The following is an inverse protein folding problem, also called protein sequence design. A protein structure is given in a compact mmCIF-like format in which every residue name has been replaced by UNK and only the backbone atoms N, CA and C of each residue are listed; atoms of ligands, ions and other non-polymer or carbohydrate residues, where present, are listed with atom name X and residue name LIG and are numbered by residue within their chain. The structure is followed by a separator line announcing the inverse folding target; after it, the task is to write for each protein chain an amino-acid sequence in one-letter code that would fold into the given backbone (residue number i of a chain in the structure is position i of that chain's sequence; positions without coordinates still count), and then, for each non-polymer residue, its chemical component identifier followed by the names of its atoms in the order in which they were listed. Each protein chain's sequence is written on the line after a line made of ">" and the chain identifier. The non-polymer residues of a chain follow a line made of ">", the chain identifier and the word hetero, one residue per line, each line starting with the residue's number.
data_IF_859155297339
#
_entry.id   IF_859155297339
#
_cell.length_a   1.000
_cell.length_b   1.000
_cell.length_c   1.000
_cell.angle_alpha   90.00
_cell.angle_beta   90.00
_cell.angle_gamma   90.00
#
_symmetry.space_group_name_H-M   'P 1'
#
loop_
_entity.id
_entity.type
_entity.pdbx_description
1 polymer ?
#
# COMPACT_ATOMS: atom_id res chain seq x y z
N UNK A 1 -32.01 6.01 -61.86
CA UNK A 1 -31.45 6.39 -60.03
C UNK A 1 -31.85 5.01 -59.50
N UNK A 2 -30.58 4.76 -59.27
CA UNK A 2 -30.55 3.16 -58.66
C UNK A 2 -29.43 3.66 -57.41
N UNK A 3 -30.27 3.89 -56.22
CA UNK A 3 -29.93 4.06 -54.83
C UNK A 3 -29.07 3.10 -54.27
N UNK A 4 -27.61 3.34 -54.36
CA UNK A 4 -26.78 2.26 -53.57
C UNK A 4 -26.88 2.21 -51.58
N UNK A 5 -27.47 0.63 -51.66
CA UNK A 5 -27.46 0.80 -50.19
C UNK A 5 -26.10 0.32 -49.55
N UNK A 6 -25.68 0.90 -48.62
CA UNK A 6 -24.94 0.96 -47.85
C UNK A 6 -25.31 0.12 -46.36
N UNK A 7 -24.62 -1.15 -46.12
CA UNK A 7 -24.94 -1.59 -45.17
C UNK A 7 -24.07 -1.29 -43.66
N UNK A 8 -24.40 -0.71 -42.60
CA UNK A 8 -24.23 0.28 -41.84
C UNK A 8 -23.16 -1.43 -40.87
N UNK A 9 -21.97 -0.98 -39.93
CA UNK A 9 -21.51 -2.09 -39.05
C UNK A 9 -22.29 -1.91 -38.02
N UNK A 10 -23.15 -3.30 -37.59
CA UNK A 10 -23.58 -3.89 -36.48
C UNK A 10 -22.16 -3.76 -35.42
N UNK A 11 -21.89 -2.55 -34.50
CA UNK A 11 -21.16 -3.39 -33.04
C UNK A 11 -21.79 -4.27 -32.70
N UNK A 12 -20.99 -4.74 -31.89
CA UNK A 12 -21.30 -6.19 -31.58
C UNK A 12 -21.75 -5.81 -30.01
N UNK A 13 -22.48 -6.22 -29.25
CA UNK A 13 -23.06 -5.81 -27.38
C UNK A 13 -22.56 -6.73 -27.20
N UNK A 14 -21.24 -5.78 -26.19
CA UNK A 14 -20.89 -5.91 -25.51
C UNK A 14 -21.35 -7.23 -24.04
N UNK A 15 -21.13 -8.43 -24.62
CA UNK A 15 -21.67 -9.29 -23.34
C UNK A 15 -20.84 -9.23 -22.07
N UNK A 16 -22.00 -7.74 -21.43
CA UNK A 16 -21.40 -7.42 -19.99
C UNK A 16 -21.58 -8.63 -18.96
N UNK A 17 -20.32 -9.25 -18.02
CA UNK A 17 -20.48 -10.11 -17.35
C UNK A 17 -22.05 -9.98 -16.55
N UNK A 18 -22.36 -11.18 -16.17
CA UNK A 18 -23.41 -11.53 -15.14
C UNK A 18 -23.33 -10.78 -14.26
N UNK A 19 -24.47 -9.60 -13.44
CA UNK A 19 -24.67 -9.04 -12.84
C UNK A 19 -24.37 -8.96 -11.49
N UNK A 20 -23.34 -9.72 -10.48
CA UNK A 20 -23.47 -10.38 -9.12
C UNK A 20 -24.45 -9.83 -8.17
N UNK A 21 -25.23 -10.73 -7.96
CA UNK A 21 -26.56 -10.03 -7.33
C UNK A 21 -26.38 -9.49 -6.29
N UNK A 22 -26.87 -8.12 -6.32
CA UNK A 22 -26.27 -7.22 -5.09
C UNK A 22 -26.46 -7.72 -3.95
N UNK A 23 -25.35 -7.90 -2.70
CA UNK A 23 -24.79 -8.55 -1.73
C UNK A 23 -26.71 -7.99 -0.99
N UNK A 24 -26.88 -8.92 -0.13
CA UNK A 24 -27.97 -8.64 0.58
C UNK A 24 -27.54 -7.67 1.91
N UNK A 25 -28.23 -6.21 1.19
CA UNK A 25 -27.84 -4.73 2.26
C UNK A 25 -29.15 -4.94 3.56
N UNK A 26 -27.97 -6.11 4.38
CA UNK A 26 -28.85 -5.40 5.50
C UNK A 26 -28.71 -4.38 6.23
N UNK A 27 -29.89 -4.00 6.73
CA UNK A 27 -30.15 -2.34 7.07
C UNK A 27 -30.36 -2.99 9.07
N UNK A 28 -29.13 -2.13 9.81
CA UNK A 28 -29.50 -2.38 11.30
C UNK A 28 -28.64 -0.59 11.94
N UNK A 29 -29.07 -0.12 12.64
CA UNK A 29 -28.65 0.73 12.96
C UNK A 29 -26.81 0.86 13.19
N UNK A 30 -26.45 1.88 13.22
CA UNK A 30 -24.84 1.70 13.69
C UNK A 30 -24.69 2.17 15.62
N UNK A 31 -23.40 1.64 15.81
CA UNK A 31 -23.31 1.57 17.37
C UNK A 31 -23.61 3.02 17.84
N UNK A 32 -23.70 3.55 19.08
CA UNK A 32 -24.15 5.33 19.40
C UNK A 32 -22.98 5.72 19.04
N UNK A 33 -21.91 5.18 19.17
CA UNK A 33 -20.75 6.23 18.79
C UNK A 33 -20.04 5.99 17.12
N UNK A 34 -20.93 6.08 16.36
CA UNK A 34 -20.93 6.03 15.36
C UNK A 34 -22.11 7.08 14.90
N UNK A 35 -21.95 7.59 13.65
CA UNK A 35 -22.91 9.34 12.96
C UNK A 35 -23.87 7.87 12.45
N UNK A 36 -24.75 7.89 12.79
CA UNK A 36 -26.27 7.41 12.40
C UNK A 36 -26.26 7.25 10.96
N UNK A 37 -26.30 8.61 10.07
CA UNK A 37 -26.67 8.49 8.72
C UNK A 37 -25.05 8.44 7.72
N UNK A 38 -25.24 7.87 6.80
CA UNK A 38 -24.20 8.17 5.83
C UNK A 38 -23.47 9.27 5.02
N UNK A 39 -24.47 10.28 5.52
CA UNK A 39 -24.67 11.64 5.04
C UNK A 39 -24.21 12.30 6.09
N UNK A 40 -23.54 11.83 7.32
CA UNK A 40 -23.02 12.48 8.82
C UNK A 40 -21.54 12.20 8.59
N UNK A 41 -21.55 10.72 7.80
CA UNK A 41 -19.93 10.25 7.73
C UNK A 41 -19.07 11.00 6.76
N UNK A 42 -20.08 10.94 5.60
CA UNK A 42 -19.59 11.90 4.70
C UNK A 42 -19.27 13.10 4.85
N UNK A 43 -19.96 13.67 5.75
CA UNK A 43 -19.95 14.92 6.15
C UNK A 43 -18.43 15.23 6.75
N UNK A 44 -18.66 14.52 7.70
CA UNK A 44 -17.24 14.32 8.49
C UNK A 44 -15.74 13.41 7.81
N UNK A 45 -16.04 13.07 6.62
CA UNK A 45 -14.89 12.84 6.04
C UNK A 45 -14.35 13.96 4.88
N UNK A 46 -15.25 14.63 4.90
CA UNK A 46 -14.98 15.46 3.76
C UNK A 46 -14.32 16.39 4.71
N UNK A 47 -14.97 17.06 6.04
CA UNK A 47 -14.18 17.97 7.09
C UNK A 47 -12.77 17.66 7.35
N UNK A 48 -12.79 16.34 7.68
CA UNK A 48 -11.24 15.41 7.63
C UNK A 48 -10.27 15.83 6.26
N UNK A 49 -10.83 15.52 4.80
CA UNK A 49 -9.95 15.99 3.82
C UNK A 49 -9.41 17.44 3.49
N UNK A 50 -10.73 18.33 4.06
CA UNK A 50 -10.07 19.88 4.13
C UNK A 50 -9.21 20.02 5.21
N UNK A 51 -9.24 19.55 6.05
CA UNK A 51 -8.50 19.99 7.56
C UNK A 51 -6.68 19.27 6.79
N UNK A 52 -7.22 18.28 6.68
CA UNK A 52 -5.74 17.58 5.99
C UNK A 52 -4.98 18.49 4.61
N UNK A 53 -5.75 18.65 3.89
CA UNK A 53 -5.07 20.09 2.61
C UNK A 53 -4.77 21.33 3.41
N UNK A 54 -5.32 22.02 4.13
CA UNK A 54 -4.63 23.01 5.11
C UNK A 54 -3.66 22.78 5.93
N UNK A 55 -3.38 21.48 6.43
CA UNK A 55 -2.70 21.00 7.82
C UNK A 55 -2.04 19.16 7.21
N UNK A 56 -1.13 19.52 6.33
CA UNK A 56 -0.92 18.07 6.15
C UNK A 56 -0.29 17.06 6.80
N UNK A 57 -0.38 15.96 7.22
CA UNK A 57 -0.28 15.05 8.27
C UNK A 57 1.06 13.76 7.38
N UNK A 58 1.89 13.69 8.19
CA UNK A 58 2.97 12.42 7.84
C UNK A 58 2.91 11.31 8.94
N UNK A 59 2.46 10.39 8.65
CA UNK A 59 2.13 9.24 8.95
C UNK A 59 3.48 8.51 9.32
N UNK A 60 3.51 7.93 10.16
CA UNK A 60 2.14 7.28 11.40
C UNK A 60 1.99 8.47 12.27
N UNK A 61 0.70 8.61 12.49
CA UNK A 61 0.77 9.94 13.90
C UNK A 61 0.24 8.81 15.09
N UNK A 62 0.51 8.81 16.06
CA UNK A 62 0.09 8.57 17.73
C UNK A 62 -1.40 9.36 17.66
N UNK A 63 -1.89 8.42 19.14
CA UNK A 63 -3.20 8.72 19.01
C UNK A 63 -2.96 10.14 19.29
N UNK A 64 -2.60 10.86 20.27
CA UNK A 64 -2.91 12.22 20.22
C UNK A 64 -3.29 13.48 19.02
N UNK A 65 -2.00 13.11 18.59
CA UNK A 65 -2.10 14.27 16.85
C UNK A 65 -3.73 13.44 16.48
N UNK A 66 -4.04 12.63 16.31
CA UNK A 66 -5.37 11.76 15.52
C UNK A 66 -6.12 11.90 16.66
N UNK A 67 -6.31 12.32 17.71
CA UNK A 67 -7.23 12.82 18.28
C UNK A 67 -7.74 14.49 18.14
N UNK A 68 -6.21 15.28 18.58
CA UNK A 68 -6.65 16.63 18.43
C UNK A 68 -7.41 16.69 16.67
N UNK A 69 -6.83 16.07 15.70
CA UNK A 69 -7.32 17.10 14.24
C UNK A 69 -8.54 15.86 13.93
N UNK A 70 -9.29 14.90 14.84
CA UNK A 70 -10.35 14.22 14.87
C UNK A 70 -11.52 15.11 15.34
N UNK A 71 -11.25 16.11 16.33
CA UNK A 71 -12.14 16.77 16.83
C UNK A 71 -12.23 18.41 16.44
N UNK A 72 -10.94 18.37 15.91
CA UNK A 72 -11.42 19.88 15.12
C UNK A 72 -12.01 19.43 13.80
N UNK A 73 -12.17 18.03 12.94
CA UNK A 73 -13.22 17.97 11.41
C UNK A 73 -14.46 17.66 12.83
N UNK A 74 -14.56 16.88 13.84
CA UNK A 74 -15.63 17.34 14.62
C UNK A 74 -16.84 18.17 14.49
N UNK A 75 -16.24 19.11 15.39
CA UNK A 75 -16.47 20.86 15.43
C UNK A 75 -16.97 21.53 13.95
N UNK A 76 -16.19 20.90 12.77
CA UNK A 76 -16.21 21.59 11.48
C UNK A 76 -16.84 21.11 10.78
N UNK A 77 -17.90 19.94 10.84
CA UNK A 77 -19.06 18.82 10.48
C UNK A 77 -20.06 19.14 11.50
N UNK A 78 -20.22 20.13 12.52
CA UNK A 78 -21.02 20.19 13.98
C UNK A 78 -21.89 18.60 14.24
N UNK A 79 -20.91 17.72 14.55
CA UNK A 79 -20.88 16.67 15.28
C UNK A 79 -20.36 16.49 16.99
N UNK A 80 -21.04 15.52 17.45
CA UNK A 80 -21.03 15.30 18.71
C UNK A 80 -19.35 14.22 19.15
N UNK A 81 -18.47 14.64 20.30
CA UNK A 81 -17.83 14.23 20.60
C UNK A 81 -17.59 12.80 20.99
N UNK A 82 -18.81 12.50 21.15
CA UNK A 82 -18.66 10.55 21.07
C UNK A 82 -18.60 10.47 19.82
N UNK A 83 -18.26 10.86 18.47
CA UNK A 83 -17.96 10.37 17.74
C UNK A 83 -16.26 10.06 17.36
N UNK A 84 -15.14 10.34 18.20
CA UNK A 84 -13.81 11.06 18.55
C UNK A 84 -13.14 9.65 17.87
N UNK A 85 -13.45 8.58 18.20
CA UNK A 85 -12.59 7.39 17.69
C UNK A 85 -12.69 7.16 16.43
N UNK A 86 -14.30 7.27 16.09
CA UNK A 86 -14.65 6.85 14.84
C UNK A 86 -13.61 7.73 13.77
N UNK A 87 -13.85 9.12 14.07
CA UNK A 87 -13.35 10.17 13.36
C UNK A 87 -11.71 10.30 13.73
N UNK A 88 -10.97 9.33 14.55
CA UNK A 88 -9.57 9.38 14.42
C UNK A 88 -9.44 8.34 13.33
N UNK A 89 -9.89 7.19 13.06
CA UNK A 89 -9.71 6.55 12.09
C UNK A 89 -9.79 6.46 10.88
N UNK A 90 -10.79 7.62 10.82
CA UNK A 90 -11.12 8.44 9.07
C UNK A 90 -9.51 9.26 9.14
N UNK A 91 -9.14 10.23 9.98
CA UNK A 91 -7.54 11.36 9.97
C UNK A 91 -6.60 9.84 9.35
N UNK A 92 -6.61 8.91 10.58
CA UNK A 92 -5.73 7.86 9.84
C UNK A 92 -5.58 7.07 8.62
N UNK A 93 -7.01 6.54 8.48
CA UNK A 93 -7.34 6.48 6.80
C UNK A 93 -6.87 7.40 5.93
N UNK A 94 -7.12 8.40 5.91
CA UNK A 94 -6.68 10.03 5.12
C UNK A 94 -5.31 10.30 5.07
N UNK A 95 -4.42 10.32 6.36
CA UNK A 95 -3.22 10.45 6.55
C UNK A 95 -2.83 9.26 5.39
N UNK A 96 -2.79 8.37 5.36
CA UNK A 96 -2.05 7.01 4.75
C UNK A 96 -2.51 6.76 3.29
N UNK A 97 -3.11 7.46 2.97
CA UNK A 97 -4.35 7.36 1.64
C UNK A 97 -3.38 7.42 0.26
N UNK A 98 -2.05 8.03 0.20
CA UNK A 98 -1.40 8.56 -1.14
C UNK A 98 -0.80 7.19 -0.80
N UNK A 99 -0.08 7.21 0.46
CA UNK A 99 0.81 5.68 0.59
C UNK A 99 0.45 4.86 0.19
N UNK A 100 -1.05 4.44 0.61
CA UNK A 100 -1.05 3.04 0.42
C UNK A 100 -2.01 2.97 -1.20
N UNK A 101 -2.02 4.40 -2.08
CA UNK A 101 -2.30 4.19 -3.41
C UNK A 101 -0.97 3.79 -4.08
N UNK A 102 0.11 4.52 -3.44
CA UNK A 102 1.57 4.06 -4.02
C UNK A 102 1.93 2.20 -4.01
N UNK A 103 0.96 1.69 -3.21
CA UNK A 103 1.82 0.01 -2.91
C UNK A 103 1.12 -0.57 -4.18
N UNK A 104 1.84 -1.46 -4.86
CA UNK A 104 0.88 -2.58 -5.87
C UNK A 104 0.48 -3.24 -5.04
N UNK A 105 -1.72 -3.53 -5.55
CA UNK A 105 -1.72 -4.33 -5.29
C UNK A 105 -1.76 -5.79 -4.83
N UNK A 106 -0.57 -6.42 -5.37
CA UNK A 106 -0.03 -7.79 -4.91
C UNK A 106 0.87 -7.64 -3.71
N UNK A 107 1.00 -6.48 -3.23
CA UNK A 107 1.90 -6.37 -1.55
C UNK A 107 0.81 -5.57 -1.08
N UNK A 108 -0.71 -6.08 -0.96
CA UNK A 108 -1.27 -5.30 -0.04
C UNK A 108 -2.48 -6.33 0.52
N UNK A 109 -3.14 -6.38 1.79
CA UNK A 109 -3.88 -7.10 2.69
C UNK A 109 -4.95 -6.60 2.25
N UNK A 110 -5.88 -7.68 2.29
CA UNK A 110 -7.82 -7.34 2.55
C UNK A 110 -7.60 -7.96 3.53
N UNK A 111 -7.74 -7.12 4.86
CA UNK A 111 -8.11 -8.11 6.01
C UNK A 111 -9.86 -7.66 6.32
N UNK A 112 -10.38 -8.40 6.44
CA UNK A 112 -11.93 -8.46 6.63
C UNK A 112 -12.32 -9.70 8.11
N UNK A 113 -13.43 -8.70 8.59
CA UNK A 113 -14.19 -9.74 10.04
C UNK A 113 -14.65 -10.98 9.25
N UNK A 114 -14.64 -11.88 9.83
CA UNK A 114 -16.04 -13.19 10.04
C UNK A 114 -17.12 -12.34 10.18
N UNK A 115 -17.67 -11.29 11.15
CA UNK A 115 -18.80 -10.85 11.96
C UNK A 115 -19.28 -10.10 10.36
N UNK A 116 -18.98 -9.88 9.48
CA UNK A 116 -19.58 -9.54 7.78
C UNK A 116 -20.56 -10.51 7.43
N UNK A 117 -20.23 -12.18 8.10
CA UNK A 117 -21.32 -13.01 7.27
C UNK A 117 -22.47 -12.66 7.59
N UNK A 118 -23.17 -13.70 7.26
CA UNK A 118 -24.85 -13.98 7.53
C UNK A 118 -24.14 -15.61 8.32
N UNK A 119 -24.84 -14.89 9.62
CA UNK A 119 -24.25 -15.87 11.11
C UNK A 119 -24.78 -17.13 10.92
N UNK A 120 -26.02 -17.41 10.70
CA UNK A 120 -27.25 -18.65 10.89
C UNK A 120 -27.22 -19.07 9.39
N UNK A 121 -26.63 -18.82 8.10
CA UNK A 121 -26.64 -19.15 6.88
C UNK A 121 -25.60 -19.47 6.14
N UNK A 122 -24.06 -18.69 6.60
CA UNK A 122 -22.70 -19.01 6.14
C UNK A 122 -22.42 -20.22 6.16
N UNK A 123 -22.11 -21.01 4.97
CA UNK A 123 -21.60 -22.38 5.49
C UNK A 123 -20.00 -22.82 5.28
N UNK A 124 -19.23 -20.98 5.01
CA UNK A 124 -17.52 -21.06 5.69
C UNK A 124 -17.43 -22.05 6.76
N UNK A 125 -15.98 -22.59 6.55
CA UNK A 125 -15.57 -23.24 7.57
C UNK A 125 -14.42 -23.01 8.36
N UNK A 126 -14.35 -22.82 9.03
CA UNK A 126 -12.76 -22.20 9.77
C UNK A 126 -11.60 -23.12 10.18
N UNK A 127 -10.49 -22.39 9.46
CA UNK A 127 -9.33 -23.02 10.12
C UNK A 127 -8.90 -22.39 11.12
N UNK A 128 -7.25 -22.81 11.09
CA UNK A 128 -6.36 -21.94 12.05
C UNK A 128 -6.04 -20.76 11.83
N UNK A 129 -6.54 -19.93 10.23
CA UNK A 129 -5.91 -18.89 9.74
C UNK A 129 -7.39 -18.05 9.83
N UNK A 130 -8.62 -18.27 10.06
CA UNK A 130 -9.49 -17.86 9.86
C UNK A 130 -10.93 -18.74 9.05
N UNK A 131 -11.96 -17.65 8.60
CA UNK A 131 -13.22 -18.40 7.77
C UNK A 131 -13.28 -18.46 6.17
N UNK A 132 -12.93 -19.54 5.90
CA UNK A 132 -12.78 -19.95 4.16
C UNK A 132 -14.39 -19.70 3.84
N UNK A 133 -13.98 -18.69 2.80
CA UNK A 133 -15.22 -18.03 2.01
C UNK A 133 -15.32 -19.01 1.22
N UNK A 134 -16.92 -19.64 1.28
CA UNK A 134 -17.57 -20.60 -0.34
C UNK A 134 -18.09 -19.03 -1.02
N UNK A 135 -18.21 -18.54 -1.09
CA UNK A 135 -18.81 -18.06 -2.06
C UNK A 135 -20.43 -18.04 -2.11
N UNK A 136 -20.72 -18.15 -0.97
CA UNK A 136 -22.80 -18.36 -1.01
C UNK A 136 -23.53 -17.54 -1.68
N UNK A 137 -22.87 -16.23 -2.04
CA UNK A 137 -23.83 -14.97 -1.78
C UNK A 137 -24.51 -13.96 -0.72
N UNK A 138 -24.19 -14.28 0.42
CA UNK A 138 -25.04 -13.88 1.36
C UNK A 138 -24.72 -12.83 2.35
N UNK A 139 -23.32 -12.75 1.94
CA UNK A 139 -22.93 -11.00 2.98
C UNK A 139 -21.57 -10.82 1.46
N UNK A 140 -21.41 -9.35 1.98
CA UNK A 140 -20.50 -8.76 0.92
C UNK A 140 -19.03 -9.25 1.21
N UNK A 141 -18.75 -10.04 1.71
CA UNK A 141 -17.24 -10.60 2.10
C UNK A 141 -16.69 -11.06 0.49
N UNK A 142 -17.81 -12.05 -0.11
CA UNK A 142 -17.38 -12.89 -1.24
C UNK A 142 -17.27 -11.77 -2.22
N UNK A 143 -17.90 -10.51 -2.70
CA UNK A 143 -17.69 -9.56 -3.77
C UNK A 143 -16.23 -9.14 -3.44
N UNK A 144 -16.20 -8.41 -1.99
CA UNK A 144 -14.74 -7.68 -1.64
C UNK A 144 -13.23 -8.99 -2.08
N UNK A 145 -13.68 -10.25 -1.59
CA UNK A 145 -12.55 -11.28 -1.68
C UNK A 145 -12.65 -11.45 -3.20
N UNK A 146 -13.88 -11.97 -4.00
CA UNK A 146 -13.73 -11.87 -5.54
C UNK A 146 -12.66 -10.79 -6.28
N UNK A 147 -12.97 -9.63 -5.93
CA UNK A 147 -12.22 -8.18 -6.81
C UNK A 147 -10.76 -8.53 -5.84
N UNK A 148 -10.10 -8.21 -4.89
CA UNK A 148 -9.63 -8.10 -3.92
C UNK A 148 -8.41 -9.09 -4.66
N UNK A 149 -8.63 -10.55 -5.12
CA UNK A 149 -7.82 -11.16 -5.57
C UNK A 149 -7.86 -11.27 -6.70
N UNK A 150 -8.97 -10.94 -7.48
CA UNK A 150 -8.74 -10.09 -9.12
C UNK A 150 -7.77 -9.43 -8.88
N UNK A 151 -7.53 -8.34 -8.49
CA UNK A 151 -6.71 -7.36 -8.78
C UNK A 151 -5.09 -7.64 -7.97
N UNK A 152 -5.01 -8.40 -7.33
CA UNK A 152 -3.65 -9.41 -7.23
C UNK A 152 -3.59 -9.61 -5.45
N UNK A 153 -4.67 -8.85 -4.54
CA UNK A 153 -3.89 -9.12 -2.87
C UNK A 153 -4.17 -10.38 -2.32
N UNK A 154 -3.65 -10.18 -1.01
CA UNK A 154 -3.47 -11.43 -0.16
C UNK A 154 -5.01 -11.04 0.67
N UNK A 155 -5.48 -12.14 0.27
CA UNK A 155 -7.24 -12.01 1.48
C UNK A 155 -7.55 -12.81 2.82
N UNK A 156 -7.77 -12.31 3.34
CA UNK A 156 -8.04 -12.82 4.74
C UNK A 156 -8.96 -12.91 5.35
N UNK A 157 -9.71 -13.39 5.66
CA UNK A 157 -11.22 -13.40 6.59
C UNK A 157 -11.26 -13.91 7.96
N UNK A 158 -10.13 -12.82 8.77
CA UNK A 158 -9.78 -13.32 10.23
C UNK A 158 -9.72 -12.13 11.14
N UNK A 159 -9.48 -12.50 12.41
CA UNK A 159 -9.48 -11.52 13.45
C UNK A 159 -8.03 -11.58 13.52
N UNK A 160 -6.73 -12.62 13.85
CA UNK A 160 -5.95 -12.65 14.54
C UNK A 160 -4.73 -12.08 13.75
N UNK A 161 -3.71 -10.84 14.48
CA UNK A 161 -2.87 -10.09 14.59
C UNK A 161 -1.55 -10.61 14.22
N UNK A 162 -1.33 -11.87 14.80
CA UNK A 162 -0.14 -12.50 14.46
C UNK A 162 0.32 -13.19 13.31
N UNK A 163 -0.56 -13.58 12.19
CA UNK A 163 -0.35 -13.70 10.71
C UNK A 163 -0.19 -12.30 9.95
N UNK A 164 -1.02 -11.56 10.43
CA UNK A 164 -0.55 -10.47 9.78
C UNK A 164 0.68 -9.83 10.10
N UNK A 165 1.50 -9.58 11.20
CA UNK A 165 2.25 -9.01 11.43
C UNK A 165 3.88 -9.91 11.02
N UNK A 166 3.46 -11.22 10.64
CA UNK A 166 4.09 -11.93 10.26
C UNK A 166 4.41 -11.80 8.99
N UNK A 167 3.69 -11.60 7.95
CA UNK A 167 3.07 -11.27 6.27
C UNK A 167 4.11 -10.06 6.44
N UNK A 168 3.91 -8.93 7.70
CA UNK A 168 4.72 -7.79 7.13
C UNK A 168 5.93 -7.96 7.29
N UNK A 169 6.23 -8.52 8.48
CA UNK A 169 7.23 -9.03 9.30
C UNK A 169 8.68 -9.85 7.47
N UNK A 170 7.80 -10.64 6.99
CA UNK A 170 8.42 -11.29 5.92
C UNK A 170 8.72 -10.54 4.59
N UNK A 171 7.74 -9.41 4.66
CA UNK A 171 7.87 -8.62 3.32
C UNK A 171 7.02 -9.09 2.35
N UNK A 172 6.11 -10.22 2.61
CA UNK A 172 4.72 -10.54 1.76
C UNK A 172 3.55 -9.27 1.06
N UNK A 173 3.35 -8.35 2.38
CA UNK A 173 2.88 -7.29 2.42
C UNK A 173 3.71 -6.31 2.86
N UNK A 174 2.94 -5.06 1.96
CA UNK A 174 3.61 -3.63 2.69
C UNK A 174 2.48 -2.47 2.93
N UNK A 175 0.95 -3.26 2.73
CA UNK A 175 0.16 -2.09 3.10
C UNK A 175 -1.30 -3.05 3.26
N UNK A 176 -2.04 -2.22 4.38
CA UNK A 176 -3.33 -3.12 4.62
C UNK A 176 -4.33 -2.13 4.23
N UNK A 177 -5.60 -2.86 3.55
CA UNK A 177 -6.83 -2.66 3.39
C UNK A 177 -7.90 -3.06 4.56
N UNK A 178 -8.49 -2.62 5.58
CA UNK A 178 -9.18 -3.43 6.72
C UNK A 178 -10.24 -2.94 6.70
N UNK A 179 -11.78 -4.26 7.08
CA UNK A 179 -12.58 -3.92 8.05
C UNK A 179 -12.80 -4.64 9.03
N UNK A 180 -13.12 -3.72 10.08
CA UNK A 180 -12.92 -4.11 11.94
C UNK A 180 -14.23 -2.78 12.31
N UNK A 181 -14.46 -3.79 13.23
CA UNK A 181 -15.15 -2.96 14.73
C UNK A 181 -13.89 -1.41 15.63
N UNK A 182 -14.41 -0.58 15.80
CA UNK A 182 -13.61 0.41 16.83
C UNK A 182 -12.89 -0.79 17.91
N UNK A 183 -13.74 -1.44 18.51
CA UNK A 183 -12.98 -1.65 19.36
C UNK A 183 -11.50 -3.11 19.52
N UNK A 184 -11.84 -3.54 18.03
CA UNK A 184 -10.72 -4.09 17.32
C UNK A 184 -9.77 -3.51 17.06
N UNK A 185 -10.18 -1.82 16.14
CA UNK A 185 -9.01 -1.72 15.58
C UNK A 185 -8.35 -0.31 16.68
N UNK A 186 -8.87 -0.22 17.73
CA UNK A 186 -8.36 0.75 19.12
C UNK A 186 -7.16 -0.44 19.60
N UNK A 187 -7.48 -1.67 19.70
CA UNK A 187 -6.23 -3.20 20.51
C UNK A 187 -5.17 -3.22 19.23
N UNK A 188 -5.48 -2.91 17.96
CA UNK A 188 -4.65 -3.47 17.00
C UNK A 188 -3.70 -1.91 16.74
N UNK A 189 -3.88 -0.82 16.94
CA UNK A 189 -3.63 0.48 16.15
C UNK A 189 -1.81 0.49 16.77
N UNK A 190 -1.46 0.09 18.20
CA UNK A 190 0.18 0.00 18.50
C UNK A 190 0.74 -0.73 17.79
N UNK A 191 0.01 -2.23 17.36
CA UNK A 191 1.16 -2.79 16.86
C UNK A 191 0.96 -2.62 14.76
N UNK A 192 0.18 -1.93 14.40
CA UNK A 192 0.03 -1.21 12.84
C UNK A 192 1.01 0.33 13.32
N UNK A 193 0.75 0.92 13.80
CA UNK A 193 1.66 1.90 14.06
C UNK A 193 3.27 1.82 14.06
N UNK A 194 3.65 0.76 15.35
CA UNK A 194 4.43 0.54 15.41
C UNK A 194 5.09 0.25 14.16
N UNK A 195 4.71 -0.96 13.57
CA UNK A 195 4.96 -1.63 11.84
C UNK A 195 5.63 -0.30 10.88
N UNK A 196 4.83 0.93 11.07
CA UNK A 196 5.19 1.57 10.24
C UNK A 196 4.63 1.43 8.71
N UNK A 197 3.63 0.82 8.04
CA UNK A 197 3.22 0.66 6.89
C UNK A 197 1.49 1.27 6.49
N UNK A 198 1.68 1.52 5.48
CA UNK A 198 0.20 2.31 5.12
C UNK A 198 -0.78 1.02 5.55
N UNK A 199 -1.61 1.64 6.46
CA UNK A 199 -2.79 0.92 6.93
C UNK A 199 -4.22 2.01 7.18
N UNK A 200 -5.14 1.39 6.17
CA UNK A 200 -6.00 2.31 6.05
C UNK A 200 -7.50 0.92 7.09
N UNK A 201 -8.51 1.96 7.41
CA UNK A 201 -9.42 0.32 7.72
C UNK A 201 -10.95 0.94 7.75
N UNK A 202 -11.70 0.41 7.22
CA UNK A 202 -13.74 0.84 7.30
C UNK A 202 -14.21 0.08 8.33
N UNK A 203 -14.67 1.15 9.33
CA UNK A 203 -15.16 0.68 10.67
C UNK A 203 -16.42 0.08 10.39
N UNK A 204 -16.99 -0.76 10.84
CA UNK A 204 -18.28 -1.71 11.17
C UNK A 204 -18.70 -0.38 11.65
N UNK A 205 -20.10 -0.92 11.17
CA UNK A 205 -21.47 -0.09 11.92
C UNK A 205 -21.77 -0.63 13.24
N UNK A 206 -22.20 -1.73 13.67
CA UNK A 206 -22.05 -2.53 14.40
C UNK A 206 -20.87 -3.42 15.12
N UNK A 207 -20.96 -3.78 16.85
CA UNK A 207 -19.32 -4.19 17.03
C UNK A 207 -20.33 -5.57 17.68
N UNK A 208 -21.54 -6.13 18.03
CA UNK A 208 -22.26 -7.06 18.21
C UNK A 208 -21.58 -8.79 17.77
N UNK A 209 -20.73 -8.27 16.59
CA UNK A 209 -20.25 -9.68 15.81
C UNK A 209 -21.39 -10.54 15.38
N UNK A 210 -22.12 -9.83 15.05
CA UNK A 210 -23.54 -10.80 14.58
C UNK A 210 -24.09 -9.85 13.39
N UNK A 211 -24.18 -10.56 12.21
CA UNK A 211 -24.80 -9.51 10.87
C UNK A 211 -24.47 -8.33 10.74
N UNK A 212 -22.99 -8.12 10.77
CA UNK A 212 -22.81 -6.19 10.84
C UNK A 212 -22.34 -5.76 9.39
N UNK A 213 -22.54 -4.78 9.67
CA UNK A 213 -22.83 -4.07 8.12
C UNK A 213 -21.06 -2.83 8.01
N UNK A 214 -21.26 -2.38 6.97
CA UNK A 214 -20.15 -1.09 6.43
C UNK A 214 -20.37 -0.41 5.49
N UNK A 215 -19.78 0.52 4.98
CA UNK A 215 -19.80 1.58 4.02
C UNK A 215 -19.25 0.85 3.02
N UNK A 216 -20.21 0.11 2.17
CA UNK A 216 -19.57 -1.10 1.23
C UNK A 216 -19.01 0.33 0.02
N UNK A 217 -19.51 1.11 -0.28
CA UNK A 217 -18.68 2.36 -1.02
C UNK A 217 -17.17 2.52 -1.12
N UNK A 218 -17.12 2.88 0.39
CA UNK A 218 -15.74 3.42 1.25
C UNK A 218 -14.60 2.16 1.05
N UNK A 219 -15.28 1.22 1.54
CA UNK A 219 -14.79 -0.27 1.03
C UNK A 219 -14.04 -0.71 -0.68
N UNK A 220 -14.87 -0.40 -1.49
CA UNK A 220 -14.44 0.32 -2.75
C UNK A 220 -13.52 0.56 -2.88
N UNK A 221 -13.53 1.82 -2.60
CA UNK A 221 -12.75 3.41 -2.69
C UNK A 221 -11.47 2.74 -2.48
N UNK A 222 -11.08 2.20 -1.28
CA UNK A 222 -9.81 1.77 -1.19
C UNK A 222 -9.43 0.76 -1.83
N UNK A 223 -10.37 -0.43 -1.77
CA UNK A 223 -9.47 -1.54 -2.77
C UNK A 223 -9.29 -0.89 -4.47
N UNK A 224 -9.93 -0.54 -4.72
CA UNK A 224 -9.20 0.14 -5.79
C UNK A 224 -8.68 1.28 -5.78
N UNK A 225 -7.82 2.00 -4.70
CA UNK A 225 -7.19 2.83 -4.68
C UNK A 225 -6.13 2.92 -5.35
N UNK A 226 -5.85 3.41 -6.59
CA UNK A 226 -4.21 3.69 -6.79
C UNK A 226 -3.79 5.05 -7.49
N UNK A 227 -2.53 5.25 -7.55
CA UNK A 227 -2.22 6.64 -7.47
C UNK A 227 -2.05 6.69 -9.24
N UNK A 228 -2.28 7.86 -9.40
CA UNK A 228 -2.29 8.24 -11.00
C UNK A 228 -1.48 8.45 -11.54
N UNK A 229 -0.41 8.64 -10.47
CA UNK A 229 1.00 8.25 -11.42
C UNK A 229 1.82 7.39 -10.60
N UNK A 230 2.18 6.32 -11.67
CA UNK A 230 3.22 5.19 -11.12
C UNK A 230 4.27 5.31 -10.62
N UNK A 231 5.05 6.50 -10.21
CA UNK A 231 6.43 7.30 -10.16
C UNK A 231 7.16 5.96 -9.43
N UNK A 232 7.82 5.18 -9.78
CA UNK A 232 8.10 3.67 -9.50
C UNK A 232 8.99 3.87 -7.38
N UNK A 233 8.29 3.87 -6.54
CA UNK A 233 8.78 3.85 -5.38
C UNK A 233 10.29 2.96 -5.77
N UNK A 234 11.62 3.63 -5.11
CA UNK A 234 12.58 2.95 -5.50
C UNK A 234 13.04 1.75 -4.78
N UNK A 235 13.25 0.82 -5.12
CA UNK A 235 13.88 -0.43 -4.45
C UNK A 235 15.34 0.18 -3.76
N UNK A 236 15.69 0.44 -2.58
CA UNK A 236 16.55 1.17 -2.35
C UNK A 236 17.36 0.04 -1.78
N UNK A 237 17.06 -1.29 -2.04
CA UNK A 237 18.11 -2.36 -1.02
C UNK A 237 18.25 -3.04 -2.37
N UNK A 238 17.51 -3.55 -3.51
CA UNK A 238 17.35 -4.37 -4.73
C UNK A 238 18.76 -3.20 -5.18
N UNK A 239 18.67 -1.81 -5.25
CA UNK A 239 19.83 -0.79 -5.68
C UNK A 239 21.12 -1.03 -5.10
N UNK A 240 20.95 -1.03 -4.27
CA UNK A 240 22.33 -1.06 -3.50
C UNK A 240 23.23 -2.11 -3.42
N UNK A 241 22.32 -3.48 -3.83
CA UNK A 241 23.28 -4.74 -3.76
C UNK A 241 23.56 -4.90 -5.48
N UNK A 242 22.37 -4.16 -6.37
CA UNK A 242 22.88 -4.04 -7.63
C UNK A 242 24.02 -2.99 -7.89
N UNK A 243 24.07 -2.05 -7.05
CA UNK A 243 25.39 -1.34 -7.11
C UNK A 243 26.56 -2.24 -6.65
N UNK A 244 26.77 -2.70 -5.78
CA UNK A 244 27.41 -3.99 -4.68
C UNK A 244 28.08 -4.81 -5.91
N UNK A 245 26.89 -5.18 -7.02
CA UNK A 245 27.55 -6.19 -8.02
C UNK A 245 28.50 -5.28 -8.88
N UNK A 246 28.26 -4.22 -9.13
CA UNK A 246 29.41 -3.75 -10.53
C UNK A 246 30.71 -3.90 -9.75
N UNK A 247 31.35 -3.92 -9.00
CA UNK A 247 32.74 -3.86 -8.07
C UNK A 247 33.36 -5.18 -8.13
N UNK A 248 32.25 -6.40 -8.30
CA UNK A 248 33.46 -7.37 -8.42
C UNK A 248 34.77 -7.63 -9.48
N UNK A 249 35.22 -8.52 -9.19
CA UNK A 249 36.65 -8.41 -10.57
C UNK A 249 35.98 -8.66 -11.39
N UNK A 250 34.96 -9.58 -11.80
CA UNK A 250 34.86 -9.70 -13.61
C UNK A 250 33.74 -8.82 -13.75
N UNK A 251 33.24 -8.42 -13.07
CA UNK A 251 32.25 -6.96 -13.26
C UNK A 251 33.37 -5.66 -13.80
N UNK A 252 34.35 -5.44 -12.83
CA UNK A 252 35.31 -4.54 -13.70
C UNK A 252 36.24 -4.86 -15.04
N UNK A 253 36.36 -6.66 -15.43
CA UNK A 253 37.08 -6.81 -16.58
C UNK A 253 36.01 -6.23 -17.16
N UNK A 254 34.80 -6.96 -17.26
CA UNK A 254 33.91 -6.62 -18.17
C UNK A 254 33.72 -5.46 -18.50
N UNK A 255 33.96 -4.11 -17.53
CA UNK A 255 33.91 -2.92 -18.22
C UNK A 255 35.20 -2.22 -18.74
N UNK A 256 36.33 -2.25 -17.93
CA UNK A 256 37.52 -1.44 -18.14
C UNK A 256 38.02 -2.65 -19.12
N UNK A 257 37.91 -3.54 -19.49
CA UNK A 257 38.96 -4.43 -20.20
C UNK A 257 40.02 -5.32 -19.58
N UNK A 258 40.96 -5.45 -20.35
CA UNK A 258 42.36 -6.60 -19.41
C UNK A 258 42.98 -5.81 -19.21
N UNK A 259 43.92 -5.33 -17.58
CA UNK A 259 44.55 -4.58 -17.01
C UNK A 259 45.88 -4.53 -18.06
N UNK A 260 46.40 -3.20 -17.86
CA UNK A 260 47.90 -2.79 -18.34
C UNK A 260 48.64 -2.14 -17.12
N UNK A 261 49.28 -3.34 -16.71
CA UNK A 261 50.36 -3.41 -15.64
C UNK A 261 50.05 -3.40 -14.65
N UNK A 262 50.85 -3.07 -13.49
CA UNK A 262 50.54 -3.78 -12.14
C UNK A 262 50.08 -2.50 -11.19
N UNK A 263 50.60 -1.80 -11.65
CA UNK A 263 49.97 -0.48 -10.98
C UNK A 263 47.61 -0.54 -11.51
N UNK A 264 47.68 -0.53 -12.67
CA UNK A 264 46.22 -1.00 -12.79
C UNK A 264 45.69 -2.25 -12.12
N UNK A 265 46.21 -3.01 -12.06
CA UNK A 265 45.90 -4.40 -11.69
C UNK A 265 46.24 -4.02 -9.88
N UNK A 266 46.74 -3.24 -9.18
CA UNK A 266 46.10 -2.86 -8.08
C UNK A 266 45.38 -1.89 -7.34
N UNK A 267 45.09 -0.81 -8.66
CA UNK A 267 43.79 0.14 -8.36
C UNK A 267 42.36 -0.72 -8.78
N UNK A 268 42.24 -1.85 -9.37
CA UNK A 268 41.41 -2.80 -9.59
C UNK A 268 41.16 -4.01 -8.97
N UNK A 269 42.13 -3.87 -7.91
CA UNK A 269 42.21 -4.86 -6.52
C UNK A 269 41.48 -4.25 -5.17
N UNK A 270 41.75 -2.33 -5.44
CA UNK A 270 41.41 -1.66 -4.20
C UNK A 270 40.25 -1.09 -4.74
N UNK A 271 39.75 -0.65 -5.76
CA UNK A 271 38.22 -0.95 -6.32
C UNK A 271 37.64 -1.44 -5.82
N UNK A 272 37.74 -3.50 -5.69
CA UNK A 272 37.39 -4.29 -5.47
C UNK A 272 37.18 -4.36 -3.71
N UNK A 273 38.21 -3.81 -3.59
CA UNK A 273 37.87 -4.13 -1.68
C UNK A 273 36.53 -2.65 -0.98
N UNK A 274 35.89 -3.80 0.15
CA UNK A 274 34.35 -3.40 0.28
C UNK A 274 34.83 -1.89 0.80
N UNK A 275 33.14 -1.45 0.98
CA UNK A 275 33.00 -0.07 1.84
C UNK A 275 31.48 -0.21 1.66
N UNK A 276 31.33 1.09 1.87
CA UNK A 276 29.62 1.75 1.85
C UNK A 276 29.19 2.32 0.57
N UNK A 277 29.82 2.33 -0.52
CA UNK A 277 29.64 2.67 -1.65
C UNK A 277 28.54 3.51 -1.67
N UNK A 278 28.67 4.52 -1.13
CA UNK A 278 27.26 5.57 -0.51
C UNK A 278 27.67 6.36 -2.57
N UNK A 279 28.42 6.73 -2.90
CA UNK A 279 28.42 7.62 -4.43
C UNK A 279 28.00 7.04 -5.03
N UNK A 280 28.69 5.64 -5.60
CA UNK A 280 28.17 5.02 -6.70
C UNK A 280 26.43 4.97 -6.46
N UNK A 281 25.98 4.64 -5.35
CA UNK A 281 24.38 3.92 -4.81
C UNK A 281 23.84 5.25 -5.02
N UNK A 282 23.55 6.74 -4.75
CA UNK A 282 23.57 8.26 -4.91
C UNK A 282 23.42 8.58 -6.26
N UNK A 283 24.53 8.56 -7.39
CA UNK A 283 24.53 8.41 -8.47
C UNK A 283 23.56 7.55 -9.18
N UNK A 284 23.35 6.25 -8.70
CA UNK A 284 22.33 5.13 -9.36
C UNK A 284 21.13 5.84 -9.01
N UNK A 285 20.63 5.88 -7.19
CA UNK A 285 19.20 6.43 -7.40
C UNK A 285 19.05 7.75 -8.25
N UNK A 286 19.84 8.73 -8.29
CA UNK A 286 18.87 9.57 -9.26
C UNK A 286 19.00 9.27 -10.37
N UNK A 287 19.66 8.58 -10.60
CA UNK A 287 19.41 8.22 -12.41
C UNK A 287 17.96 7.34 -12.72
N UNK A 288 18.35 6.23 -11.72
CA UNK A 288 16.59 5.77 -11.52
C UNK A 288 15.72 6.72 -11.20
N UNK A 289 15.30 7.69 -10.59
CA UNK A 289 14.59 8.42 -10.10
C UNK A 289 14.30 9.46 -11.30
N UNK A 290 15.36 9.71 -12.29
CA UNK A 290 15.06 10.73 -13.68
C UNK A 290 14.53 9.92 -14.49
N UNK A 291 13.90 8.78 -14.43
CA UNK A 291 13.76 8.06 -15.64
C UNK A 291 14.14 6.60 -15.87
N UNK A 292 15.00 6.24 -15.36
CA UNK A 292 15.56 4.40 -15.51
C UNK A 292 16.45 4.21 -16.15
N UNK A 293 16.56 2.76 -16.80
CA UNK A 293 17.12 1.94 -17.39
C UNK A 293 17.51 2.48 -19.24
N UNK A 294 17.57 3.38 -19.42
CA UNK A 294 17.75 4.10 -20.61
C UNK A 294 19.69 4.52 -20.60
N UNK A 295 19.75 4.64 -19.36
CA UNK A 295 21.34 4.67 -19.50
C UNK A 295 22.06 3.47 -18.47
N UNK A 296 21.52 2.43 -18.21
CA UNK A 296 22.39 0.96 -17.45
C UNK A 296 23.46 1.36 -17.81
N UNK A 297 24.13 0.80 -18.65
CA UNK A 297 25.31 0.68 -19.37
C UNK A 297 26.27 2.28 -19.16
N UNK A 298 25.77 3.45 -19.20
CA UNK A 298 26.67 4.65 -18.85
C UNK A 298 26.59 4.85 -17.43
N UNK A 299 25.51 4.34 -16.84
CA UNK A 299 25.41 4.37 -14.76
C UNK A 299 26.36 3.64 -14.60
N UNK A 300 26.89 2.26 -14.97
CA UNK A 300 27.71 1.23 -14.61
C UNK A 300 28.98 2.17 -14.52
N UNK A 301 29.47 2.20 -16.04
CA UNK A 301 30.79 3.60 -15.70
C UNK A 301 30.73 4.56 -14.92
N UNK A 302 29.78 5.40 -15.11
CA UNK A 302 29.84 6.43 -13.49
C UNK A 302 29.87 6.19 -12.63
N UNK A 303 29.44 5.10 -12.42
CA UNK A 303 29.36 4.68 -10.42
C UNK A 303 30.98 4.06 -10.32
N UNK A 304 31.65 3.35 -11.47
CA UNK A 304 32.91 2.98 -11.35
C UNK A 304 33.57 4.56 -11.34
N UNK A 305 33.46 5.24 -12.26
CA UNK A 305 34.54 6.47 -12.29
C UNK A 305 34.48 7.65 -10.88
N UNK A 306 33.05 7.42 -10.31
CA UNK A 306 33.01 8.11 -9.10
C UNK A 306 33.63 7.65 -7.88
N UNK A 307 33.51 6.39 -7.87
CA UNK A 307 34.23 5.34 -7.04
C UNK A 307 36.02 5.65 -7.06
N UNK A 308 36.25 5.51 -8.39
CA UNK A 308 37.60 5.68 -8.64
C UNK A 308 38.39 6.67 -8.49
N UNK A 309 37.84 7.87 -8.35
CA UNK A 309 38.61 8.84 -7.83
C UNK A 309 38.16 9.18 -6.03
N UNK A 310 37.19 8.51 -5.80
CA UNK A 310 36.72 8.07 -4.23
C UNK A 310 37.98 7.79 -3.19
N UNK A 311 38.29 6.71 -4.14
CA UNK A 311 39.60 5.73 -3.45
C UNK A 311 40.77 6.56 -3.81
N UNK A 312 41.01 7.11 -4.95
CA UNK A 312 42.20 7.82 -4.96
C UNK A 312 42.72 8.77 -4.20
N UNK A 313 41.43 9.69 -4.03
CA UNK A 313 41.41 10.67 -3.12
C UNK A 313 41.50 9.46 -1.49
N UNK A 314 41.73 9.05 -1.26
CA UNK A 314 41.74 8.15 0.51
C UNK A 314 43.11 8.08 0.31
N UNK A 315 43.71 7.78 -0.90
CA UNK A 315 45.10 6.98 -0.79
C UNK A 315 46.10 8.60 -0.74
N UNK A 316 45.63 9.88 -1.54
CA UNK A 316 46.47 10.70 -1.27
C UNK A 316 46.33 11.50 0.09
N UNK A 317 44.56 11.30 0.82
CA UNK A 317 44.62 11.93 2.45
C UNK A 317 45.84 11.11 3.06
N UNK A 318 45.66 9.77 2.78
CA UNK A 318 46.51 9.21 3.99
C UNK A 318 48.34 9.23 3.23
N UNK A 319 48.73 9.85 2.58
CA UNK A 319 50.03 9.95 2.12
C UNK A 319 50.79 11.40 2.76
N UNK A 320 49.10 11.97 2.84
CA UNK A 320 49.58 14.07 3.13
C UNK A 320 49.68 14.50 4.73
#
# INVERSE_FOLDING_TARGET
>A
MATADHPQPKIPLAVLPSAVPPAVIRSRPPHPSIPQTKPERDRLLDAIRRGLTDQPAVPPLAMEPLHERARAALAAADLPETYLDYAAVLVNNESWRDALAQVPFERRLLLMPKCLREENRCPAPFDEFGLLCKQCGLCSIQDFQTEAERLGYAVLVAEGSALVMAMIQTGQIEAIVGVSCLPVLEKTFPFVEAAAIPAVAVPLLQDDCIDTTVDIDWVWDYIHLEAADSSRRLDLGSLQDRVGSWFTPSALDECLGPADGSAEELGREWLAVGGKRWRPFLAAAVCEALGGDSYARSLKRLALAVECFHKASLVHDDIE
#
